data_IF_433405110593
#
_entry.id   IF_433405110593
#
_cell.length_a   1.000
_cell.length_b   1.000
_cell.length_c   1.000
_cell.angle_alpha   90.00
_cell.angle_beta   90.00
_cell.angle_gamma   90.00
#
_symmetry.space_group_name_H-M   'P 1'
#
loop_
_entity.id
_entity.type
_entity.pdbx_description
1 polymer ?
#
# COMPACT_ATOMS: atom_id res chain seq x y z
N UNK A 1 -8.52 1.53 9.52
CA UNK A 1 -7.52 0.59 8.93
C UNK A 1 -7.63 0.88 7.49
N UNK A 2 -6.61 0.45 7.00
CA UNK A 2 -7.26 0.37 5.07
C UNK A 2 -7.08 -0.58 4.89
N UNK A 3 -8.05 -1.27 3.72
CA UNK A 3 -8.64 -2.29 3.26
C UNK A 3 -7.73 -2.39 1.51
N UNK A 4 -6.41 -2.36 1.32
CA UNK A 4 -5.87 -2.36 0.13
C UNK A 4 -4.49 -3.13 0.75
N UNK A 5 -3.96 -3.50 0.02
CA UNK A 5 -2.59 -4.38 -0.93
C UNK A 5 -1.61 -3.55 -0.45
N UNK A 6 -0.45 -4.24 0.64
CA UNK A 6 0.74 -3.74 0.80
C UNK A 6 1.02 -4.40 -0.84
N UNK A 7 1.82 -3.50 -1.54
CA UNK A 7 2.82 -4.05 -3.04
C UNK A 7 3.94 -5.17 -2.38
N UNK A 8 4.59 -5.03 -1.93
CA UNK A 8 6.07 -6.00 -1.72
C UNK A 8 5.80 -6.69 -0.23
N UNK A 9 6.31 -8.20 -0.24
CA UNK A 9 6.56 -8.96 0.75
C UNK A 9 7.64 -9.58 0.44
N UNK A 10 8.25 -9.81 1.64
CA UNK A 10 9.76 -11.13 1.92
C UNK A 10 8.67 -11.69 2.13
N UNK A 11 8.67 -13.29 1.67
CA UNK A 11 7.77 -14.31 2.06
C UNK A 11 8.77 -15.53 2.73
N UNK A 12 9.61 -15.48 2.39
CA UNK A 12 10.55 -16.50 3.18
C UNK A 12 11.48 -15.55 4.60
N UNK A 13 11.28 -14.53 4.34
CA UNK A 13 12.33 -13.47 5.15
C UNK A 13 13.31 -13.68 4.92
N UNK A 14 13.95 -13.37 3.82
CA UNK A 14 15.81 -13.51 2.71
C UNK A 14 15.79 -11.95 3.87
N UNK A 15 15.94 -11.20 3.47
CA UNK A 15 16.02 -10.07 4.10
C UNK A 15 16.01 -9.92 5.50
N UNK A 16 15.56 -11.21 6.75
CA UNK A 16 15.20 -10.85 7.79
C UNK A 16 14.83 -10.24 9.07
N UNK A 17 14.47 -9.53 8.36
CA UNK A 17 12.85 -8.11 9.01
C UNK A 17 12.16 -9.21 10.07
N UNK A 18 12.14 -10.21 9.90
CA UNK A 18 10.78 -11.19 10.98
C UNK A 18 12.17 -11.20 11.92
N UNK A 19 13.29 -11.59 12.10
CA UNK A 19 14.27 -11.67 13.17
C UNK A 19 14.04 -10.70 14.50
N UNK A 20 13.60 -11.68 15.10
CA UNK A 20 14.15 -10.68 16.76
C UNK A 20 12.75 -9.89 16.96
N UNK A 21 12.01 -9.98 16.40
CA UNK A 21 10.58 -9.78 16.57
C UNK A 21 9.97 -10.57 17.84
N UNK A 22 10.00 -9.87 19.00
CA UNK A 22 9.50 -10.60 20.16
C UNK A 22 8.17 -10.00 20.99
N UNK A 23 7.52 -9.12 19.98
CA UNK A 23 5.73 -9.01 20.44
C UNK A 23 5.67 -8.59 19.07
N UNK A 24 4.15 -8.74 18.99
CA UNK A 24 3.45 -8.35 17.63
C UNK A 24 3.64 -6.63 17.26
N UNK A 25 3.94 -6.69 16.07
CA UNK A 25 4.35 -5.58 15.24
C UNK A 25 3.44 -4.91 14.26
N UNK A 26 3.11 -3.48 14.19
CA UNK A 26 2.58 -3.22 13.21
C UNK A 26 1.20 -4.39 12.93
N UNK A 27 0.38 -5.24 13.33
CA UNK A 27 -0.77 -6.06 12.80
C UNK A 27 0.29 -7.77 12.64
N UNK A 28 1.35 -7.83 12.78
CA UNK A 28 2.18 -8.99 12.36
C UNK A 28 2.45 -9.63 13.89
N UNK A 29 2.19 -10.97 14.24
CA UNK A 29 2.37 -11.54 14.88
C UNK A 29 3.97 -12.16 14.95
N UNK A 30 4.32 -12.64 16.31
CA UNK A 30 5.91 -13.08 16.83
C UNK A 30 6.14 -14.55 15.39
N UNK A 31 7.11 -14.30 15.01
CA UNK A 31 7.08 -15.93 13.72
C UNK A 31 6.00 -15.30 12.48
N UNK A 32 5.61 -14.51 12.33
CA UNK A 32 4.27 -14.35 11.20
C UNK A 32 5.78 -14.38 10.22
N UNK A 33 4.94 -14.68 8.89
CA UNK A 33 5.44 -14.42 7.46
C UNK A 33 3.98 -14.82 6.39
N UNK A 34 4.16 -13.64 5.93
CA UNK A 34 5.11 -13.05 5.05
C UNK A 34 5.31 -11.63 5.84
N UNK A 35 6.34 -11.50 5.50
CA UNK A 35 7.09 -9.87 5.75
C UNK A 35 6.96 -9.04 5.23
N UNK A 36 6.00 -7.58 5.57
CA UNK A 36 6.09 -6.54 4.63
C UNK A 36 7.02 -5.53 4.73
N UNK A 37 7.91 -5.20 3.20
CA UNK A 37 8.88 -4.55 3.19
C UNK A 37 8.59 -3.92 1.94
N UNK A 38 9.55 -2.65 1.41
CA UNK A 38 9.52 -1.54 0.65
C UNK A 38 11.03 -1.28 0.10
N UNK A 39 11.12 -0.63 -1.04
CA UNK A 39 12.57 -0.24 -1.88
C UNK A 39 12.14 1.36 -2.53
N UNK A 40 11.89 0.99 -3.45
CA UNK A 40 11.51 2.75 -3.90
C UNK A 40 11.12 3.50 -3.00
N UNK A 41 11.99 4.79 -3.17
CA UNK A 41 11.64 5.69 -2.08
C UNK A 41 12.72 6.81 -2.76
N UNK A 42 13.34 7.40 -3.72
CA UNK A 42 14.36 8.12 -4.06
C UNK A 42 14.48 8.59 -5.57
N UNK A 43 13.15 8.56 -6.06
CA UNK A 43 12.76 9.48 -6.99
C UNK A 43 13.04 8.63 -8.01
N UNK A 44 12.80 9.75 -9.43
CA UNK A 44 12.86 8.32 -10.80
C UNK A 44 14.05 7.95 -11.53
N UNK A 45 14.81 8.07 -11.12
CA UNK A 45 16.42 7.71 -11.26
C UNK A 45 16.81 6.40 -10.30
N UNK A 46 15.75 6.38 -9.24
CA UNK A 46 16.59 5.19 -8.23
C UNK A 46 15.51 3.60 -9.02
N UNK A 47 16.67 3.29 -10.01
CA UNK A 47 16.39 1.93 -10.29
C UNK A 47 16.44 0.65 -9.55
N UNK A 48 15.63 -0.74 -9.45
CA UNK A 48 15.77 -1.21 -8.71
C UNK A 48 16.85 -2.09 -8.02
N UNK A 49 18.57 -1.72 -9.19
CA UNK A 49 19.88 -1.85 -8.74
C UNK A 49 19.99 -1.23 -7.48
N UNK A 50 19.17 0.06 -7.09
CA UNK A 50 20.08 1.09 -6.41
C UNK A 50 19.40 1.12 -5.36
N UNK A 51 18.32 0.40 -5.04
CA UNK A 51 17.22 0.59 -3.94
C UNK A 51 18.00 -0.17 -2.60
N UNK A 52 17.42 0.93 -1.06
CA UNK A 52 17.53 -0.05 -0.28
C UNK A 52 16.31 -0.68 0.35
N UNK A 53 16.68 -2.03 0.33
CA UNK A 53 15.30 -2.75 0.94
C UNK A 53 14.94 -2.30 2.76
N UNK A 54 13.80 -2.18 2.40
CA UNK A 54 13.70 -2.15 3.98
C UNK A 54 12.68 -2.22 4.99
N UNK A 55 12.29 -2.80 6.07
CA UNK A 55 10.89 -3.17 6.19
C UNK A 55 9.53 -2.23 6.61
N UNK A 56 8.28 -2.12 5.93
CA UNK A 56 7.29 -1.08 6.33
C UNK A 56 7.22 -0.86 7.87
N UNK A 57 7.83 -1.68 8.55
CA UNK A 57 7.22 -1.84 10.09
C UNK A 57 8.56 -1.93 10.77
N UNK A 58 8.38 -0.36 11.36
CA UNK A 58 10.08 -0.01 11.94
C UNK A 58 9.92 1.04 13.01
N UNK A 59 9.95 0.12 14.19
CA UNK A 59 9.38 -0.04 15.33
C UNK A 59 10.39 0.63 16.45
N UNK A 60 11.53 0.80 16.15
CA UNK A 60 12.93 0.53 16.79
C UNK A 60 13.72 -0.81 17.13
N UNK A 61 13.49 -1.74 16.30
CA UNK A 61 13.93 -2.71 16.40
C UNK A 61 15.52 -3.49 15.75
N UNK A 62 15.44 -2.05 14.43
CA UNK A 62 16.93 -2.39 13.97
C UNK A 62 17.59 -0.51 14.48
N UNK A 63 19.26 -1.35 14.22
CA UNK A 63 19.84 -0.38 14.52
C UNK A 63 19.55 0.54 13.47
N UNK A 64 19.40 0.39 11.95
CA UNK A 64 19.40 1.52 11.03
C UNK A 64 18.22 2.58 11.06
N UNK A 65 18.24 3.47 10.79
CA UNK A 65 16.91 4.40 10.94
C UNK A 65 16.96 4.49 9.29
N UNK A 66 15.82 3.62 8.68
CA UNK A 66 15.62 4.24 7.44
C UNK A 66 14.70 5.01 7.13
N UNK A 67 14.02 5.46 8.00
CA UNK A 67 13.20 6.89 7.27
C UNK A 67 14.40 7.97 7.08
N UNK A 68 15.17 8.34 7.86
CA UNK A 68 16.33 9.30 7.75
C UNK A 68 16.74 9.20 6.79
N UNK A 69 16.79 7.65 5.60
CA UNK A 69 17.65 7.51 4.17
C UNK A 69 16.78 8.48 3.17
N UNK A 70 15.22 8.51 3.64
CA UNK A 70 14.35 9.11 2.31
C UNK A 70 14.01 10.20 3.06
N UNK A 71 13.56 10.74 4.35
CA UNK A 71 13.07 11.85 4.82
C UNK A 71 13.99 12.79 5.17
N UNK A 72 14.83 13.73 5.18
CA UNK A 72 15.21 14.27 5.64
C UNK A 72 14.83 14.86 7.46
N UNK A 73 15.19 14.32 8.65
CA UNK A 73 15.01 14.96 9.93
C UNK A 73 13.84 13.60 10.58
N UNK A 74 13.64 12.57 9.65
CA UNK A 74 12.88 11.90 10.03
C UNK A 74 13.15 10.67 10.92
N UNK A 75 12.56 10.49 12.09
CA UNK A 75 13.45 9.71 13.87
C UNK A 75 11.95 9.18 14.07
N UNK A 76 11.97 8.54 14.71
CA UNK A 76 11.39 7.58 15.48
C UNK A 76 10.61 6.36 15.36
N UNK A 77 9.64 5.73 15.70
CA UNK A 77 8.88 4.30 15.78
C UNK A 77 7.96 5.02 14.50
N UNK A 78 7.84 4.32 13.40
CA UNK A 78 6.58 4.63 12.75
C UNK A 78 6.40 2.91 11.69
N UNK A 79 5.31 3.21 10.75
CA UNK A 79 4.59 2.00 9.81
C UNK A 79 4.31 2.86 8.56
N UNK A 80 4.35 2.27 7.37
CA UNK A 80 4.05 3.25 6.29
C UNK A 80 3.94 2.10 5.41
N UNK A 81 2.86 2.29 4.94
CA UNK A 81 2.46 0.68 3.25
C UNK A 81 1.88 1.45 1.96
N UNK A 82 2.54 1.06 1.00
CA UNK A 82 2.04 1.37 -0.17
C UNK A 82 1.31 0.25 -1.00
N UNK A 83 0.23 0.93 -1.60
CA UNK A 83 -0.55 -0.12 -2.52
C UNK A 83 0.01 0.26 -3.80
N UNK A 84 -0.17 -0.99 -4.80
CA UNK A 84 -0.26 -0.67 -6.35
C UNK A 84 -1.57 -0.41 -6.78
N UNK A 85 -2.28 -0.10 -7.29
CA UNK A 85 -3.54 0.49 -7.36
C UNK A 85 -3.85 -0.46 -8.74
N UNK A 86 -3.19 -0.91 -9.33
CA UNK A 86 -3.05 -2.09 -10.77
C UNK A 86 -3.66 -3.26 -9.98
N UNK A 87 -2.77 -3.74 -8.85
CA UNK A 87 -3.25 -4.99 -8.31
C UNK A 87 -4.71 -5.44 -7.72
N UNK A 88 -4.91 -4.29 -6.97
CA UNK A 88 -5.91 -4.15 -6.22
C UNK A 88 -7.03 -4.00 -7.44
N UNK A 89 -7.52 -3.30 -8.06
CA UNK A 89 -7.73 -2.94 -9.39
C UNK A 89 -8.05 -4.39 -10.18
N UNK A 90 -6.73 -5.61 -10.19
CA UNK A 90 -6.75 -6.67 -10.82
C UNK A 90 -7.69 -7.86 -10.22
N UNK A 91 -7.36 -7.41 -8.94
CA UNK A 91 -8.32 -7.93 -7.79
C UNK A 91 -9.85 -8.08 -8.04
N UNK A 92 -10.38 -6.72 -8.10
CA UNK A 92 -11.44 -6.44 -8.67
C UNK A 92 -12.28 -6.97 -9.36
N UNK A 93 -11.17 -7.01 -10.74
CA UNK A 93 -11.32 -7.22 -11.96
C UNK A 93 -11.86 -8.54 -11.72
N UNK A 94 -10.72 -9.81 -10.79
CA UNK A 94 -11.66 -11.04 -11.15
C UNK A 94 -12.45 -11.60 -10.16
N UNK A 95 -12.53 -10.66 -9.11
CA UNK A 95 -13.99 -10.99 -8.38
C UNK A 95 -15.15 -10.57 -9.60
N UNK A 96 -15.02 -9.57 -10.38
CA UNK A 96 -16.41 -9.41 -11.09
C UNK A 96 -16.40 -10.79 -12.19
N UNK A 97 -15.62 -11.10 -12.27
CA UNK A 97 -15.68 -12.61 -13.46
C UNK A 97 -16.19 -13.74 -12.29
N UNK A 98 -15.05 -13.45 -11.02
CA UNK A 98 -16.12 -14.84 -10.66
C UNK A 98 -17.08 -14.82 -10.42
N UNK A 99 -18.30 -13.46 -9.78
CA UNK A 99 -19.20 -12.91 -10.06
C UNK A 99 -20.53 -13.28 -11.00
N UNK A 100 -20.00 -13.04 -12.27
CA UNK A 100 -20.45 -13.49 -13.23
C UNK A 100 -20.66 -15.10 -13.66
N UNK A 101 -19.22 -15.64 -13.62
CA UNK A 101 -19.32 -17.19 -13.87
C UNK A 101 -20.34 -18.11 -12.51
N UNK A 102 -20.16 -17.31 -11.38
CA UNK A 102 -21.03 -18.47 -9.85
C UNK A 102 -22.54 -18.11 -10.23
N UNK A 103 -22.83 -17.13 -10.87
CA UNK A 103 -24.09 -16.29 -11.07
C UNK A 103 -24.86 -17.42 -11.96
N UNK A 104 -23.94 -17.31 -13.37
CA UNK A 104 -24.33 -18.58 -14.61
C UNK A 104 -24.22 -19.81 -13.92
N UNK A 105 -23.64 -20.35 -12.93
CA UNK A 105 -24.23 -21.51 -12.44
C UNK A 105 -25.04 -21.63 -10.94
N UNK A 106 -25.88 -20.52 -10.70
CA UNK A 106 -26.85 -20.28 -9.67
C UNK A 106 -26.01 -20.77 -8.46
N UNK A 107 -24.60 -20.77 -7.96
CA UNK A 107 -23.85 -20.54 -6.82
C UNK A 107 -23.29 -19.08 -6.38
N UNK A 108 -23.85 -18.01 -6.67
CA UNK A 108 -23.38 -16.99 -6.61
C UNK A 108 -23.41 -16.42 -4.85
N UNK A 109 -23.94 -17.03 -4.27
CA UNK A 109 -24.03 -17.57 -2.70
C UNK A 109 -23.19 -17.60 -1.99
N UNK A 110 -22.22 -18.68 -2.50
CA UNK A 110 -21.05 -19.22 -2.19
C UNK A 110 -19.77 -18.76 -2.11
N UNK A 111 -20.17 -17.24 -3.09
CA UNK A 111 -19.01 -16.44 -3.19
C UNK A 111 -19.18 -14.96 -2.19
N UNK A 112 -20.50 -14.77 -1.98
CA UNK A 112 -20.94 -13.24 -1.70
C UNK A 112 -19.72 -12.55 -0.38
N UNK A 113 -19.23 -13.52 0.30
CA UNK A 113 -18.57 -13.03 1.15
C UNK A 113 -16.87 -12.14 0.74
N UNK A 114 -16.47 -13.15 -0.36
CA UNK A 114 -15.00 -12.97 -1.43
C UNK A 114 -15.84 -11.10 -1.97
N UNK A 115 -16.96 -11.88 -3.01
CA UNK A 115 -17.57 -10.73 -3.29
C UNK A 115 -17.36 -8.60 -2.42
N UNK A 116 -18.28 -8.94 -1.52
CA UNK A 116 -18.36 -8.33 -0.19
C UNK A 116 -16.89 -7.59 -0.22
N UNK A 117 -15.46 -8.19 -0.01
CA UNK A 117 -14.35 -7.89 0.36
C UNK A 117 -13.27 -7.13 -1.31
N UNK A 118 -14.01 -7.58 -2.50
CA UNK A 118 -13.74 -7.11 -3.45
C UNK A 118 -14.53 -5.69 -3.58
N UNK A 119 -15.56 -5.70 -3.54
CA UNK A 119 -16.08 -4.53 -3.22
C UNK A 119 -15.49 -3.36 -2.37
N UNK A 120 -15.00 -3.98 -0.92
CA UNK A 120 -14.24 -2.96 -0.15
C UNK A 120 -13.08 -2.48 -0.87
N UNK A 121 -12.46 -3.63 -1.17
CA UNK A 121 -11.23 -3.44 -1.53
C UNK A 121 -11.22 -2.09 -2.81
N UNK A 122 -12.61 -2.33 -3.82
CA UNK A 122 -12.47 -1.06 -4.73
C UNK A 122 -13.01 0.52 -4.19
N UNK A 123 -13.85 0.19 -2.33
CA UNK A 123 -14.03 1.43 -1.92
C UNK A 123 -13.24 2.22 -1.20
N UNK A 124 -11.47 1.42 -0.96
CA UNK A 124 -10.59 1.83 -0.51
C UNK A 124 -9.55 2.17 -1.45
N UNK A 125 -9.59 1.82 -2.54
CA UNK A 125 -8.99 2.23 -4.26
C UNK A 125 -9.09 3.48 -4.33
N UNK A 126 -10.17 4.05 -4.33
CA UNK A 126 -10.71 5.54 -4.20
C UNK A 126 -9.25 6.64 -3.87
N UNK A 127 -8.44 5.98 -2.85
CA UNK A 127 -7.38 7.13 -2.44
C UNK A 127 -6.32 6.88 -3.54
N UNK A 128 -6.63 6.23 -4.83
CA UNK A 128 -5.52 6.47 -5.74
C UNK A 128 -5.89 7.17 -6.82
N UNK A 129 -6.88 7.90 -6.50
CA UNK A 129 -7.75 8.53 -7.42
C UNK A 129 -7.24 10.54 -7.35
N UNK A 130 -6.62 10.62 -6.31
CA UNK A 130 -6.33 12.35 -5.85
C UNK A 130 -4.75 12.03 -6.07
N UNK A 131 -4.92 13.21 -6.20
CA UNK A 131 -2.79 14.14 -6.10
C UNK A 131 -2.23 13.60 -4.33
N UNK A 132 -1.33 13.12 -4.73
CA UNK A 132 -0.20 12.45 -3.91
C UNK A 132 -0.44 13.50 -2.32
N UNK A 133 -0.77 15.15 -2.66
CA UNK A 133 -0.98 15.86 -1.35
C UNK A 133 -2.18 16.83 -1.93
N UNK A 134 -3.52 16.19 -2.42
CA UNK A 134 -4.64 16.91 -2.66
C UNK A 134 -4.26 17.85 -3.02
N UNK A 135 -3.67 18.29 -4.21
CA UNK A 135 -3.68 19.36 -5.23
C UNK A 135 -4.66 19.29 -6.14
N UNK A 136 -5.47 20.63 -6.90
CA UNK A 136 -5.96 20.97 -7.62
C UNK A 136 -5.15 20.23 -9.43
N UNK A 137 -5.70 19.33 -10.34
CA UNK A 137 -5.03 19.25 -10.95
C UNK A 137 -4.56 20.68 -12.33
N UNK A 138 -3.34 20.40 -12.85
CA UNK A 138 -2.58 21.61 -13.50
C UNK A 138 -1.28 22.49 -13.07
N UNK A 139 -1.95 21.97 -11.24
CA UNK A 139 -0.71 22.69 -10.37
C UNK A 139 0.81 22.30 -10.48
N UNK A 140 1.63 23.32 -10.83
CA UNK A 140 3.44 23.04 -10.58
C UNK A 140 3.81 23.42 -10.24
N UNK A 141 3.02 23.92 -8.70
CA UNK A 141 4.38 24.66 -8.22
C UNK A 141 3.80 23.71 -6.20
N UNK A 142 4.52 23.67 -5.68
CA UNK A 142 4.38 23.59 -4.16
C UNK A 142 3.54 24.38 -3.36
N UNK A 143 3.21 25.75 -3.46
CA UNK A 143 2.18 26.35 -3.19
C UNK A 143 0.97 26.51 -3.33
N UNK A 144 0.68 25.82 -4.43
CA UNK A 144 -0.82 25.94 -4.57
C UNK A 144 -1.52 25.45 -3.79
N UNK A 145 -2.86 25.99 -4.06
CA UNK A 145 -4.54 25.62 -2.98
C UNK A 145 -4.28 24.59 -2.98
N UNK A 146 -4.75 23.97 -1.61
CA UNK A 146 -5.25 22.54 -1.63
C UNK A 146 -6.66 22.02 -2.22
N UNK A 147 -6.80 21.21 -2.51
CA UNK A 147 -8.05 20.83 -2.96
C UNK A 147 -9.33 20.70 -2.22
N UNK A 148 -10.30 20.80 -2.88
CA UNK A 148 -11.45 21.15 -1.50
C UNK A 148 -12.95 19.75 -2.29
N UNK A 149 -13.09 18.99 -1.44
CA UNK A 149 -13.95 17.69 -1.48
C UNK A 149 -13.48 17.13 -2.63
N UNK A 150 -13.92 16.32 -3.99
CA UNK A 150 -13.49 15.81 -4.84
C UNK A 150 -12.25 16.59 -6.13
N UNK A 151 -11.93 17.92 -5.76
CA UNK A 151 -11.23 18.44 -6.73
C UNK A 151 -9.84 18.51 -7.66
N UNK A 152 -9.21 17.57 -6.04
CA UNK A 152 -7.92 17.05 -6.40
C UNK A 152 -7.94 15.66 -6.74
N UNK A 153 -8.91 15.06 -7.60
CA UNK A 153 -9.40 14.02 -7.87
C UNK A 153 -8.61 13.98 -9.66
N UNK A 154 -7.89 12.83 -9.82
CA UNK A 154 -7.78 12.69 -11.68
C UNK A 154 -9.01 11.71 -11.92
N UNK A 155 -9.60 10.85 -11.51
CA UNK A 155 -10.52 9.93 -11.56
C UNK A 155 -10.10 8.73 -12.37
N UNK A 156 -8.55 8.78 -12.07
CA UNK A 156 -8.08 7.83 -12.52
C UNK A 156 -7.27 6.57 -11.53
N UNK A 157 -6.53 5.78 -11.68
CA UNK A 157 -5.74 4.83 -11.21
C UNK A 157 -4.19 5.65 -11.22
N UNK A 158 -4.07 6.22 -10.12
CA UNK A 158 -2.06 6.84 -9.68
C UNK A 158 -1.51 5.73 -9.35
N UNK A 159 -0.14 5.98 -9.74
CA UNK A 159 0.82 4.82 -9.34
C UNK A 159 0.93 3.89 -7.86
N UNK A 160 0.01 5.21 -6.96
CA UNK A 160 0.03 4.38 -5.39
C UNK A 160 -0.54 4.77 -4.81
N UNK A 161 -1.09 4.79 -3.77
CA UNK A 161 -1.24 5.46 -2.33
C UNK A 161 -0.65 4.45 -1.36
N UNK A 162 -0.65 5.73 -0.47
CA UNK A 162 0.43 5.51 0.55
C UNK A 162 -0.58 5.58 1.88
N UNK A 163 0.05 5.17 3.14
CA UNK A 163 -0.67 5.52 4.62
C UNK A 163 0.55 5.38 5.47
N UNK A 164 0.55 5.99 6.79
CA UNK A 164 1.69 5.66 7.31
C UNK A 164 1.09 5.93 9.16
N UNK A 165 1.80 5.80 10.26
CA UNK A 165 1.73 6.36 11.69
C UNK A 165 2.77 5.73 12.38
#
# INVERSE_FOLDING_TARGET
SIYGMHWLLDVDNVYGYANGRTTAECGQAVGQKPTYINTYQRGPQESVWETVAHPSCDTGRFSANYPALFIAGSSGNQWRYTDAPDADARAVQAAYWALQWATAQGNQSQISGTIGKAAKMGDFLRYSFFDKYFKNPGCTSTSCTPGSGKSSSSYMLTWYYSWGG
#
